data_IF_806265291145
#
_entry.id   IF_806265291145
#
_cell.length_a   1.000
_cell.length_b   1.000
_cell.length_c   1.000
_cell.angle_alpha   90.00
_cell.angle_beta   90.00
_cell.angle_gamma   90.00
#
_symmetry.space_group_name_H-M   'P 1'
#
loop_
_entity.id
_entity.type
_entity.pdbx_description
1 polymer ?
#
# COMPACT_ATOMS: atom_id res chain seq x y z
N UNK A 1 -24.06 39.28 34.07
CA UNK A 1 -23.23 38.34 34.91
C UNK A 1 -23.21 36.37 34.31
N UNK A 2 -24.00 35.95 34.54
CA UNK A 2 -25.22 34.87 33.73
C UNK A 2 -25.06 34.53 32.67
N UNK A 3 -25.61 35.66 31.80
CA UNK A 3 -25.34 35.46 30.52
C UNK A 3 -23.95 35.32 29.66
N UNK A 4 -22.93 36.12 30.13
CA UNK A 4 -21.62 35.88 29.84
C UNK A 4 -20.84 34.48 30.07
N UNK A 5 -21.23 34.16 30.80
CA UNK A 5 -21.01 32.34 31.60
C UNK A 5 -21.50 31.36 30.39
N UNK A 6 -22.67 31.38 30.02
CA UNK A 6 -23.52 30.80 29.09
C UNK A 6 -22.82 30.97 27.70
N UNK A 7 -22.36 32.11 27.44
CA UNK A 7 -21.66 32.49 25.53
C UNK A 7 -20.32 31.50 25.72
N UNK A 8 -18.76 31.88 27.01
CA UNK A 8 -18.23 31.32 27.24
C UNK A 8 -18.44 29.78 26.97
N UNK A 9 -19.45 29.26 27.63
CA UNK A 9 -19.64 27.69 27.66
C UNK A 9 -20.16 27.01 26.16
N UNK A 10 -20.67 27.77 25.47
CA UNK A 10 -21.08 27.91 24.21
C UNK A 10 -20.05 27.38 23.05
N UNK A 11 -19.03 28.36 23.40
CA UNK A 11 -17.99 28.69 22.60
C UNK A 11 -16.87 26.89 22.57
N UNK A 12 -16.94 26.91 23.97
CA UNK A 12 -15.93 25.80 24.08
C UNK A 12 -15.46 24.55 23.20
N UNK A 13 -16.54 23.81 22.52
CA UNK A 13 -16.23 22.78 21.92
C UNK A 13 -15.29 23.17 20.67
N UNK A 14 -15.36 24.09 20.02
CA UNK A 14 -14.74 24.44 18.81
C UNK A 14 -12.76 24.16 18.93
N UNK A 15 -12.28 23.50 20.02
CA UNK A 15 -10.86 23.65 20.24
C UNK A 15 -10.87 21.95 20.08
N UNK A 16 -11.50 21.39 19.21
CA UNK A 16 -11.33 19.56 18.67
C UNK A 16 -10.09 19.63 17.86
N UNK A 17 -8.47 19.66 18.39
CA UNK A 17 -7.27 19.23 17.93
C UNK A 17 -7.79 17.67 17.28
N UNK A 18 -8.35 17.50 15.73
CA UNK A 18 -8.22 16.38 14.99
C UNK A 18 -6.66 15.74 15.16
N UNK A 19 -6.64 14.95 16.42
CA UNK A 19 -5.24 14.33 16.31
C UNK A 19 -5.68 12.68 15.45
N UNK A 20 -6.02 13.07 14.24
CA UNK A 20 -5.67 11.59 13.40
C UNK A 20 -4.39 10.93 13.94
N UNK A 21 -4.97 10.09 15.00
CA UNK A 21 -3.60 9.05 14.89
C UNK A 21 -2.51 8.65 13.77
N UNK A 22 -1.34 8.66 14.04
CA UNK A 22 -0.76 8.68 12.81
C UNK A 22 0.51 9.28 12.46
N UNK A 23 0.49 10.55 13.51
CA UNK A 23 1.80 11.10 12.74
C UNK A 23 1.85 12.10 11.59
N UNK A 24 2.27 13.01 11.61
CA UNK A 24 2.86 13.64 10.35
C UNK A 24 2.43 12.88 9.19
N UNK A 25 1.50 13.23 7.89
CA UNK A 25 1.70 12.99 6.65
C UNK A 25 3.23 13.12 6.44
N UNK A 26 3.99 12.01 5.52
CA UNK A 26 4.99 12.05 4.18
C UNK A 26 4.51 11.85 2.78
N UNK A 27 5.01 12.99 1.96
CA UNK A 27 4.58 13.31 0.94
C UNK A 27 5.76 12.11 -0.06
N UNK A 28 4.86 10.88 -0.95
CA UNK A 28 5.26 10.11 -1.41
C UNK A 28 6.03 10.96 -2.84
N UNK A 29 5.60 11.85 -3.61
CA UNK A 29 6.26 12.54 -4.68
C UNK A 29 6.20 12.22 -5.95
N UNK A 30 5.04 11.69 -6.07
CA UNK A 30 4.47 10.77 -6.91
C UNK A 30 4.85 11.45 -8.34
N UNK A 31 5.56 11.18 -9.41
CA UNK A 31 6.03 11.53 -10.76
C UNK A 31 5.00 10.11 -11.71
N UNK A 32 3.70 10.20 -12.38
CA UNK A 32 3.27 9.30 -13.50
C UNK A 32 3.53 9.27 -14.05
N UNK A 33 4.48 10.36 -14.85
CA UNK A 33 4.95 10.74 -15.73
C UNK A 33 5.75 9.63 -16.52
N UNK A 34 6.56 9.50 -15.10
CA UNK A 34 8.07 8.57 -15.02
C UNK A 34 7.77 7.61 -15.62
N UNK A 35 8.08 6.81 -16.88
CA UNK A 35 8.18 5.55 -17.07
C UNK A 35 8.78 4.51 -16.44
N UNK A 36 10.34 4.93 -15.94
CA UNK A 36 11.50 4.47 -15.32
C UNK A 36 11.11 4.06 -13.96
N UNK A 37 10.36 4.98 -13.85
CA UNK A 37 10.31 4.75 -12.02
C UNK A 37 8.43 4.15 -12.11
N UNK A 38 7.73 3.83 -12.99
CA UNK A 38 6.69 2.76 -13.02
C UNK A 38 7.29 1.63 -13.23
N UNK A 39 7.92 1.05 -14.39
CA UNK A 39 8.47 -0.10 -14.23
C UNK A 39 9.15 -0.55 -13.40
N UNK A 40 10.22 0.50 -12.23
CA UNK A 40 10.43 -0.09 -11.29
C UNK A 40 9.56 -0.77 -10.40
N UNK A 41 8.87 -0.11 -9.89
CA UNK A 41 7.69 0.14 -9.03
C UNK A 41 6.70 -1.28 -9.75
N UNK A 42 6.14 -1.66 -10.60
CA UNK A 42 6.17 -2.50 -11.03
C UNK A 42 6.71 -3.99 -10.79
N UNK A 43 7.87 -4.14 -10.66
CA UNK A 43 8.81 -4.59 -10.47
C UNK A 43 8.76 -5.16 -9.25
N UNK A 44 8.79 -4.44 -8.43
CA UNK A 44 8.74 -3.97 -6.84
C UNK A 44 7.36 -4.93 -6.58
N UNK A 45 5.84 -4.63 -7.04
CA UNK A 45 5.08 -4.69 -6.66
C UNK A 45 4.86 -6.57 -7.00
N UNK A 46 5.22 -6.80 -8.13
CA UNK A 46 5.21 -8.25 -8.92
C UNK A 46 6.53 -9.53 -7.62
N UNK A 47 7.53 -8.79 -7.04
CA UNK A 47 8.44 -9.25 -6.43
C UNK A 47 8.13 -9.60 -5.08
N UNK A 48 7.54 -8.58 -4.48
CA UNK A 48 7.34 -8.55 -2.93
C UNK A 48 5.78 -8.68 -2.50
N UNK A 49 4.79 -8.32 -3.77
CA UNK A 49 3.68 -7.96 -2.90
C UNK A 49 2.39 -9.01 -3.26
N UNK A 50 2.65 -9.31 -4.76
CA UNK A 50 1.94 -10.23 -5.61
C UNK A 50 1.83 -11.53 -5.19
N UNK A 51 2.50 -11.72 -4.32
CA UNK A 51 2.98 -13.37 -3.59
C UNK A 51 1.50 -13.57 -2.44
N UNK A 52 1.02 -12.14 -1.29
CA UNK A 52 0.50 -11.78 -0.73
C UNK A 52 -1.33 -11.36 -1.21
N UNK A 53 -1.00 -10.37 -2.11
CA UNK A 53 -2.24 -9.52 -2.34
C UNK A 53 -2.15 -9.54 -3.90
N UNK A 54 -3.55 -9.94 -4.01
CA UNK A 54 -3.61 -9.26 -5.32
C UNK A 54 -4.33 -7.98 -5.88
N UNK A 55 -3.65 -7.85 -7.77
CA UNK A 55 -4.40 -6.37 -8.24
C UNK A 55 -5.49 -7.42 -9.16
N UNK A 56 -6.39 -7.92 -8.89
CA UNK A 56 -7.20 -8.52 -9.61
C UNK A 56 -8.17 -7.45 -10.50
N UNK A 57 -8.33 -6.05 -10.44
CA UNK A 57 -8.18 -4.99 -11.49
C UNK A 57 -7.21 -4.58 -12.57
N UNK A 58 -6.46 -5.44 -12.59
CA UNK A 58 -5.27 -5.55 -13.27
C UNK A 58 -5.16 -6.63 -13.85
N UNK A 59 -4.75 -6.28 -15.28
CA UNK A 59 -4.53 -7.50 -16.23
C UNK A 59 -3.12 -6.73 -16.87
N UNK A 60 -2.39 -8.19 -17.19
CA UNK A 60 -1.31 -8.04 -17.94
C UNK A 60 -0.62 -7.34 -19.05
N UNK A 61 -1.76 -7.41 -19.81
CA UNK A 61 -1.53 -6.52 -21.39
C UNK A 61 -1.60 -5.14 -21.33
N UNK A 62 -2.22 -4.89 -20.07
CA UNK A 62 -2.60 -3.09 -19.69
C UNK A 62 -1.60 -3.18 -19.27
N UNK A 63 -0.86 -3.44 -18.22
CA UNK A 63 0.32 -3.27 -17.35
C UNK A 63 1.65 -3.40 -18.41
N UNK A 64 1.36 -4.06 -19.65
CA UNK A 64 2.42 -3.73 -21.20
C UNK A 64 2.10 -2.82 -21.63
N UNK A 65 0.82 -2.71 -22.06
CA UNK A 65 0.90 -1.25 -22.55
C UNK A 65 1.00 -0.07 -21.97
N UNK A 66 0.43 0.35 -20.58
CA UNK A 66 0.68 1.23 -19.70
C UNK A 66 2.26 1.66 -19.64
N UNK A 67 3.02 0.92 -19.42
CA UNK A 67 4.81 0.71 -18.74
C UNK A 67 5.74 0.69 -20.49
N UNK A 68 5.02 0.55 -21.37
CA UNK A 68 6.04 0.76 -22.84
C UNK A 68 6.44 -0.58 -22.77
N UNK A 69 5.71 -1.51 -22.19
CA UNK A 69 6.77 -3.04 -22.05
C UNK A 69 5.86 -3.72 -23.77
N UNK A 70 6.86 -5.03 -23.94
CA UNK A 70 6.57 -5.92 -24.43
C UNK A 70 5.88 -6.82 -24.06
N UNK A 71 4.64 -7.71 -24.23
CA UNK A 71 4.20 -8.73 -23.85
C UNK A 71 4.91 -10.24 -23.10
N UNK A 72 6.36 -10.15 -24.23
CA UNK A 72 7.24 -11.25 -24.01
C UNK A 72 7.61 -10.49 -22.67
N UNK A 73 7.84 -9.25 -22.35
CA UNK A 73 9.17 -8.54 -21.28
C UNK A 73 8.48 -8.86 -19.71
N UNK A 74 6.57 -8.54 -20.05
CA UNK A 74 6.09 -8.84 -19.26
C UNK A 74 5.98 -10.33 -18.41
N UNK A 75 5.66 -10.83 -19.32
CA UNK A 75 5.52 -12.87 -19.41
C UNK A 75 6.45 -13.18 -18.20
N UNK A 76 7.65 -12.76 -19.34
CA UNK A 76 8.97 -13.58 -18.75
C UNK A 76 9.27 -13.11 -17.23
N UNK A 77 9.18 -11.44 -17.31
CA UNK A 77 10.12 -10.87 -15.94
C UNK A 77 8.69 -10.89 -14.75
N UNK A 78 7.59 -10.11 -15.26
CA UNK A 78 6.77 -10.21 -14.08
C UNK A 78 5.71 -10.89 -14.17
N UNK A 79 5.48 -11.91 -14.67
CA UNK A 79 4.27 -13.11 -14.15
C UNK A 79 4.73 -14.13 -13.61
N UNK A 80 5.41 -14.55 -12.48
CA UNK A 80 5.43 -15.05 -11.57
C UNK A 80 4.43 -16.32 -11.26
N UNK A 81 3.19 -15.95 -11.58
CA UNK A 81 1.32 -16.70 -11.22
C UNK A 81 1.36 -18.10 -12.45
N UNK A 82 1.87 -17.69 -13.38
CA UNK A 82 1.49 -18.60 -14.45
C UNK A 82 -0.11 -17.75 -15.15
N UNK A 83 -0.31 -16.71 -15.51
CA UNK A 83 -1.35 -16.56 -15.68
C UNK A 83 -0.89 -16.06 -16.98
N UNK A 84 -2.54 -15.77 -17.79
CA UNK A 84 -2.14 -15.48 -19.46
C UNK A 84 -1.88 -14.07 -19.50
N UNK A 85 -1.26 -13.57 -20.32
CA UNK A 85 -1.27 -11.97 -20.50
C UNK A 85 -2.73 -11.13 -20.86
N UNK A 86 -3.82 -11.56 -20.92
CA UNK A 86 -5.32 -11.22 -20.97
C UNK A 86 -5.53 -11.39 -19.77
N UNK A 87 -5.09 -12.02 -18.87
CA UNK A 87 -5.43 -12.42 -17.41
C UNK A 87 -5.26 -11.45 -16.36
N UNK A 88 -6.14 -11.18 -15.13
CA UNK A 88 -5.80 -10.88 -14.08
C UNK A 88 -5.01 -11.05 -12.89
N UNK A 89 -4.07 -10.14 -12.54
CA UNK A 89 -2.82 -10.08 -11.37
C UNK A 89 -3.55 -10.52 -10.38
N UNK A 90 -4.08 -12.07 -10.46
CA UNK A 90 -4.49 -13.30 -9.06
C UNK A 90 -3.68 -13.64 -8.48
N UNK A 91 -3.59 -14.27 -6.76
CA UNK A 91 -2.61 -15.41 -6.13
C UNK A 91 -3.30 -16.36 -5.78
N UNK A 92 -2.99 -17.46 -5.36
CA UNK A 92 -3.50 -18.58 -5.36
C UNK A 92 -4.34 -18.76 -3.72
N UNK A 93 -3.53 -18.12 -3.34
CA UNK A 93 -4.00 -17.81 -1.82
C UNK A 93 -5.69 -17.36 -2.16
N UNK A 94 -6.55 -17.98 -0.91
CA UNK A 94 -7.73 -17.57 -0.77
C UNK A 94 -8.24 -17.10 0.78
N UNK A 95 -8.87 -16.47 0.76
CA UNK A 95 -9.13 -15.35 2.25
C UNK A 95 -9.45 -16.44 3.12
N UNK A 96 -9.97 -18.00 3.20
CA UNK A 96 -10.11 -18.40 4.11
C UNK A 96 -8.72 -19.49 4.11
N UNK A 97 -7.81 -19.63 3.46
CA UNK A 97 -5.98 -19.40 3.76
C UNK A 97 -5.47 -18.48 4.23
N UNK A 98 -5.73 -17.13 3.88
CA UNK A 98 -5.16 -16.03 4.80
C UNK A 98 -5.96 -15.60 6.28
N UNK A 99 -6.72 -15.95 6.69
CA UNK A 99 -7.58 -15.52 7.72
C UNK A 99 -6.98 -17.30 8.67
N UNK A 100 -7.07 -18.26 8.01
CA UNK A 100 -5.85 -19.44 9.18
C UNK A 100 -4.53 -19.14 9.01
N UNK A 101 -3.62 -18.34 7.98
CA UNK A 101 -2.22 -18.04 8.25
C UNK A 101 -2.13 -17.29 8.47
N UNK A 102 -2.52 -16.12 8.89
CA UNK A 102 -2.09 -14.50 9.47
C UNK A 102 -3.39 -13.98 10.19
N UNK A 103 -4.34 -14.87 10.35
CA UNK A 103 -5.76 -14.25 11.18
C UNK A 103 -6.55 -13.15 10.81
N UNK A 104 -6.21 -13.16 9.44
CA UNK A 104 -6.78 -11.98 9.13
C UNK A 104 -6.98 -12.15 7.17
N UNK A 105 -8.41 -11.67 6.96
CA UNK A 105 -8.06 -11.61 4.94
C UNK A 105 -6.98 -10.80 4.81
N UNK A 106 -6.60 -10.37 3.68
CA UNK A 106 -5.51 -9.54 3.23
C UNK A 106 -5.84 -9.47 2.20
N UNK A 107 -6.20 -7.97 2.05
CA UNK A 107 -6.83 -6.78 1.17
C UNK A 107 -6.01 -6.83 -0.13
N UNK A 108 -6.75 -6.80 -1.03
CA UNK A 108 -6.61 -7.01 -2.42
C UNK A 108 -6.52 -5.25 -2.98
N UNK A 109 -5.35 -4.98 -3.23
CA UNK A 109 -4.43 -3.64 -3.82
C UNK A 109 -4.68 -2.81 -5.04
N UNK A 110 -6.07 -3.55 -5.79
CA UNK A 110 -6.17 -3.15 -6.86
C UNK A 110 -6.46 -1.37 -6.82
N UNK A 111 -7.06 -1.10 -6.10
CA UNK A 111 -7.42 0.33 -5.82
C UNK A 111 -6.87 1.12 -4.33
N UNK A 112 -5.96 0.97 -3.84
CA UNK A 112 -5.70 0.93 -2.65
C UNK A 112 -4.67 2.41 -2.51
N UNK A 113 -4.09 2.53 -3.79
CA UNK A 113 -3.82 3.90 -3.65
C UNK A 113 -4.87 5.46 -3.90
N UNK A 114 -6.10 4.78 -4.89
CA UNK A 114 -7.07 5.43 -5.05
C UNK A 114 -7.74 5.67 -3.75
N UNK A 115 -8.15 5.04 -2.86
CA UNK A 115 -9.19 5.00 -1.87
C UNK A 115 -8.39 5.49 -0.22
N UNK A 116 -7.16 5.42 -0.22
CA UNK A 116 -6.37 5.81 0.92
C UNK A 116 -5.55 7.15 0.63
N UNK A 117 -5.02 7.34 -0.96
CA UNK A 117 -3.90 8.24 -1.70
C UNK A 117 -2.70 7.88 -1.51
N UNK A 118 -1.59 8.03 -2.14
CA UNK A 118 -0.42 7.91 -2.55
C UNK A 118 0.29 8.33 -1.11
N UNK A 119 0.59 9.30 -0.37
CA UNK A 119 1.06 9.96 0.79
C UNK A 119 0.58 8.99 1.89
N UNK A 120 -0.67 8.29 2.20
CA UNK A 120 -1.10 7.68 3.30
C UNK A 120 -0.54 6.25 2.93
N UNK A 121 -0.06 5.84 1.63
CA UNK A 121 0.49 4.48 1.07
C UNK A 121 2.42 4.60 1.62
N UNK A 122 2.47 5.77 1.14
CA UNK A 122 3.96 5.53 1.46
C UNK A 122 4.06 6.19 2.98
N UNK A 123 3.77 6.67 3.81
CA UNK A 123 3.10 6.74 4.89
C UNK A 123 3.25 5.65 5.36
N UNK A 124 1.86 4.77 5.75
CA UNK A 124 1.81 3.42 5.83
C UNK A 124 3.16 2.44 5.98
N UNK A 125 4.04 1.83 4.48
CA UNK A 125 4.99 1.31 4.05
C UNK A 125 6.44 2.16 4.83
N UNK A 126 6.72 3.34 5.63
CA UNK A 126 7.59 4.25 5.95
C UNK A 126 7.45 4.20 7.56
N UNK A 127 6.09 3.99 8.42
CA UNK A 127 6.19 3.66 9.71
C UNK A 127 5.94 2.09 10.30
N UNK A 128 6.50 1.53 10.05
CA UNK A 128 6.49 -0.03 10.25
C UNK A 128 7.54 0.34 11.74
N UNK A 129 7.20 -0.62 12.79
CA UNK A 129 8.36 0.10 14.22
C UNK A 129 8.23 -1.20 14.78
N UNK A 130 8.91 -2.13 15.24
CA UNK A 130 9.34 -3.39 16.07
C UNK A 130 8.46 -3.00 17.47
N UNK A 131 7.45 -4.35 17.30
CA UNK A 131 6.72 -4.31 18.75
C UNK A 131 6.59 -5.97 18.76
N UNK A 132 7.15 -6.24 20.39
CA UNK A 132 7.27 -8.04 20.42
C UNK A 132 5.84 -8.53 21.12
N UNK A 133 5.22 -7.46 21.14
CA UNK A 133 3.74 -7.84 22.04
C UNK A 133 3.12 -8.52 20.48
N UNK A 134 3.39 -8.10 19.56
CA UNK A 134 2.50 -8.29 18.05
C UNK A 134 3.09 -9.96 17.79
N UNK A 135 2.12 -10.86 17.14
CA UNK A 135 2.33 -12.23 16.44
C UNK A 135 3.92 -11.82 15.65
N UNK A 136 3.68 -10.75 14.93
CA UNK A 136 4.99 -11.06 14.19
C UNK A 136 6.09 -10.13 14.46
N UNK A 137 6.34 -9.84 15.83
CA UNK A 137 7.11 -8.62 16.44
C UNK A 137 6.91 -7.21 16.05
N UNK A 138 6.08 -6.75 14.81
CA UNK A 138 5.84 -5.39 14.31
C UNK A 138 4.74 -5.39 14.59
N UNK A 139 4.42 -3.43 14.50
CA UNK A 139 2.96 -2.66 14.31
C UNK A 139 3.48 -1.72 13.79
N UNK A 140 2.53 -0.61 13.19
CA UNK A 140 2.31 0.38 12.46
C UNK A 140 1.93 1.46 12.92
N UNK A 141 2.32 2.77 12.36
CA UNK A 141 1.88 4.03 13.11
C UNK A 141 0.31 4.56 12.54
N UNK A 142 -0.09 4.27 11.53
CA UNK A 142 -1.20 4.83 10.61
C UNK A 142 -1.93 3.27 10.54
N UNK A 143 -1.89 2.02 10.71
CA UNK A 143 -2.78 1.60 10.59
C UNK A 143 -2.57 0.10 11.90
N UNK A 144 -2.30 0.63 13.39
CA UNK A 144 -2.55 -0.23 14.38
C UNK A 144 -2.79 -1.39 14.11
N UNK A 145 -2.27 -2.66 15.09
CA UNK A 145 -2.75 -3.84 15.11
C UNK A 145 -2.86 -4.70 13.65
N UNK A 146 -1.50 -4.14 12.28
CA UNK A 146 -2.10 -4.73 11.43
C UNK A 146 -0.83 -6.34 11.78
N UNK A 147 -1.95 -7.32 11.23
CA UNK A 147 -1.50 -8.65 10.78
C UNK A 147 -0.47 -8.59 9.81
N UNK A 148 1.00 -8.63 9.91
CA UNK A 148 1.79 -8.26 8.94
C UNK A 148 3.40 -9.29 8.90
N UNK A 149 4.07 -10.01 7.89
CA UNK A 149 5.02 -10.55 8.12
C UNK A 149 6.42 -9.83 8.05
N UNK A 150 6.61 -8.69 8.82
CA UNK A 150 6.99 -7.28 8.36
C UNK A 150 8.82 -7.40 9.33
N UNK A 151 8.80 -8.57 9.78
CA UNK A 151 9.63 -8.28 10.74
C UNK A 151 10.94 -8.48 10.18
N UNK A 152 11.17 -8.93 9.28
CA UNK A 152 12.64 -9.15 8.47
C UNK A 152 12.91 -7.79 7.46
N UNK A 153 12.09 -7.12 7.20
CA UNK A 153 11.98 -6.29 6.20
C UNK A 153 12.09 -4.52 7.45
N UNK A 154 11.76 -4.77 8.20
CA UNK A 154 11.61 -3.54 9.53
C UNK A 154 13.34 -3.49 9.87
N UNK A 155 13.73 -4.48 9.84
CA UNK A 155 15.25 -4.76 10.54
C UNK A 155 15.92 -3.84 9.09
N UNK A 156 15.66 -4.58 8.07
CA UNK A 156 16.05 -4.28 6.86
C UNK A 156 16.88 -3.07 6.01
N UNK A 157 15.83 -2.28 6.73
CA UNK A 157 15.17 -1.24 6.03
C UNK A 157 15.03 -1.36 4.31
N UNK A 158 14.40 -2.66 4.02
CA UNK A 158 13.95 -3.20 2.72
C UNK A 158 13.40 -1.54 2.14
N UNK A 159 12.18 -1.26 3.14
CA UNK A 159 11.43 -0.43 2.68
C UNK A 159 11.63 0.66 2.03
N UNK A 160 12.87 1.38 2.26
CA UNK A 160 13.65 2.20 1.11
C UNK A 160 13.76 1.65 0.05
N UNK A 161 13.96 0.34 -0.49
CA UNK A 161 14.64 0.20 -1.78
C UNK A 161 12.81 -0.08 -2.40
N UNK A 162 12.19 -0.44 -1.87
CA UNK A 162 10.74 -0.04 -2.33
C UNK A 162 9.78 0.80 -2.76
N UNK A 163 10.41 1.87 -2.15
CA UNK A 163 10.07 3.70 -1.93
C UNK A 163 10.62 4.17 -3.40
N UNK A 164 12.12 4.03 -3.29
CA UNK A 164 13.26 4.41 -4.14
C UNK A 164 12.48 3.39 -5.76
N UNK A 165 12.58 2.64 -5.87
CA UNK A 165 11.68 1.79 -7.15
C UNK A 165 10.44 2.41 -7.68
N UNK A 166 9.68 3.69 -6.96
CA UNK A 166 8.31 4.45 -7.67
C UNK A 166 7.24 3.13 -7.26
N UNK A 167 7.63 2.54 -6.45
CA UNK A 167 6.29 1.39 -6.68
C UNK A 167 5.22 2.30 -6.08
N UNK A 168 4.69 3.12 -5.28
CA UNK A 168 3.37 4.10 -4.83
C UNK A 168 3.04 4.92 -6.31
N UNK A 169 3.98 5.07 -7.12
CA UNK A 169 3.60 6.00 -8.57
C UNK A 169 3.19 4.71 -8.91
N UNK A 170 3.73 3.37 -9.57
CA UNK A 170 3.17 2.43 -9.77
C UNK A 170 1.79 2.03 -9.54
N UNK A 171 1.68 1.68 -8.31
CA UNK A 171 0.33 1.48 -7.81
C UNK A 171 -0.60 2.71 -8.09
N UNK A 172 0.03 3.95 -8.37
CA UNK A 172 -0.64 5.28 -8.82
C UNK A 172 -1.37 5.15 -9.98
N UNK A 173 -0.45 4.67 -11.02
CA UNK A 173 -0.59 4.79 -12.28
C UNK A 173 -1.60 3.81 -12.96
N UNK A 174 -0.72 2.84 -12.65
CA UNK A 174 -0.98 1.28 -13.31
C UNK A 174 -3.23 1.10 -12.71
N UNK A 175 -3.42 1.94 -11.95
CA UNK A 175 -4.59 1.82 -11.41
C UNK A 175 -5.52 2.85 -12.21
N UNK A 176 -5.34 3.59 -13.03
CA UNK A 176 -6.42 4.96 -13.82
C UNK A 176 -6.85 3.67 -14.84
N UNK A 177 -7.96 4.56 -14.91
CA UNK A 177 -8.94 3.65 -15.84
C UNK A 177 -8.68 3.26 -17.62
#
# INVERSE_FOLDING_TARGET
MRKLIVMLFVCLPSLGFASGGGGPMMSANVDVTNTASLQRGAQTFVNYCLSCHSAQYMRYNRLAEDLGLTEDQVMENLNFTGHKIGEQMKIAMTGDDAQRWFGTAIPDLSVIARSRGADWLYTYLMTFYVDESRPFGVNNVRFPDVGSLFRCLARSRMWVRVLRSGFAATLLFLMRP
#
